data_IF_857517176770
#
_entry.id   IF_857517176770
#
_cell.length_a   1.000
_cell.length_b   1.000
_cell.length_c   1.000
_cell.angle_alpha   90.00
_cell.angle_beta   90.00
_cell.angle_gamma   90.00
#
_symmetry.space_group_name_H-M   'P 1'
#
loop_
_entity.id
_entity.type
_entity.pdbx_description
1 polymer ?
#
# COMPACT_ATOMS: atom_id res chain seq x y z
N UNK A 1 -8.15 26.16 -20.22
CA UNK A 1 -6.55 25.58 -19.90
C UNK A 1 -5.66 25.36 -18.29
N UNK A 2 -5.47 24.14 -17.60
CA UNK A 2 -5.65 24.21 -16.12
C UNK A 2 -4.58 24.58 -15.74
N UNK A 3 -4.63 25.88 -14.69
CA UNK A 3 -3.18 26.76 -14.15
C UNK A 3 -2.58 26.07 -13.18
N UNK A 4 -1.61 26.20 -12.52
CA UNK A 4 -1.01 25.69 -11.54
C UNK A 4 -1.82 25.91 -9.99
N UNK A 5 -2.83 27.10 -9.94
CA UNK A 5 -3.59 27.85 -8.89
C UNK A 5 -4.69 26.60 -8.69
N UNK A 6 -4.61 26.09 -10.03
CA UNK A 6 -6.14 24.99 -10.14
C UNK A 6 -5.56 23.77 -9.67
N UNK A 7 -4.59 23.24 -9.87
CA UNK A 7 -4.37 22.01 -9.89
C UNK A 7 -3.20 22.11 -8.67
N UNK A 8 -3.21 22.64 -8.18
CA UNK A 8 -1.89 22.11 -7.23
C UNK A 8 -3.27 22.21 -5.51
N UNK A 9 -4.30 22.92 -5.38
CA UNK A 9 -5.03 22.75 -4.55
C UNK A 9 -5.83 21.26 -4.56
N UNK A 10 -5.83 20.75 -5.84
CA UNK A 10 -6.86 19.49 -5.66
C UNK A 10 -5.43 18.04 -5.52
N UNK A 11 -4.29 18.49 -5.60
CA UNK A 11 -3.28 17.50 -5.41
C UNK A 11 -2.98 17.64 -4.40
N UNK A 12 -2.85 18.76 -3.50
CA UNK A 12 -2.57 18.97 -1.63
C UNK A 12 -3.42 18.23 -1.47
N UNK A 13 -5.13 18.41 -1.65
CA UNK A 13 -6.26 17.39 -1.21
C UNK A 13 -5.98 15.75 -1.60
N UNK A 14 -5.67 15.43 -2.70
CA UNK A 14 -5.26 14.66 -2.79
C UNK A 14 -3.93 13.52 -2.22
N UNK A 15 -3.03 14.62 -1.36
CA UNK A 15 -1.99 13.95 -0.86
C UNK A 15 -2.51 14.24 0.55
N UNK A 16 -3.23 14.64 1.32
CA UNK A 16 -4.01 14.52 2.50
C UNK A 16 -4.72 13.39 2.81
N UNK A 17 -5.73 13.24 1.65
CA UNK A 17 -6.65 12.08 1.62
C UNK A 17 -6.07 10.87 1.59
N UNK A 18 -4.97 10.49 0.74
CA UNK A 18 -3.95 9.59 1.09
C UNK A 18 -3.21 8.91 2.17
N UNK A 19 -2.73 10.62 3.28
CA UNK A 19 -2.62 10.19 4.37
C UNK A 19 -3.61 9.37 5.35
N UNK A 20 -4.70 10.07 4.81
CA UNK A 20 -5.72 9.52 6.14
C UNK A 20 -6.47 8.30 5.40
N UNK A 21 -6.41 7.65 4.20
CA UNK A 21 -6.26 6.08 3.76
C UNK A 21 -5.24 5.32 4.40
N UNK A 22 -4.19 6.09 4.62
CA UNK A 22 -2.56 5.28 4.96
C UNK A 22 -3.46 4.73 6.47
N UNK A 23 -4.10 5.75 7.47
CA UNK A 23 -3.99 5.36 8.80
C UNK A 23 -5.19 4.37 9.10
N UNK A 24 -6.44 4.09 7.83
CA UNK A 24 -7.09 3.44 7.49
C UNK A 24 -6.49 1.76 6.90
N UNK A 25 -5.30 1.58 6.37
CA UNK A 25 -5.06 0.62 6.41
C UNK A 25 -4.25 0.48 7.26
N UNK A 26 -3.91 0.94 7.79
CA UNK A 26 -2.77 0.71 9.24
C UNK A 26 -3.72 0.07 10.03
N UNK A 27 -4.95 0.15 10.56
CA UNK A 27 -5.93 -0.23 11.15
C UNK A 27 -6.95 -0.66 10.58
N UNK A 28 -6.33 -1.86 9.82
CA UNK A 28 -7.39 -2.55 8.83
C UNK A 28 -8.72 -2.44 8.48
N UNK A 29 -9.09 -1.37 8.37
CA UNK A 29 -10.50 -0.70 7.95
C UNK A 29 -10.22 -0.32 6.34
N UNK A 30 -9.69 -0.31 6.02
CA UNK A 30 -9.39 -0.49 4.42
C UNK A 30 -8.87 -1.27 4.18
N UNK A 31 -8.62 -1.96 2.66
CA UNK A 31 -7.21 -2.54 1.77
C UNK A 31 -6.44 -2.06 1.39
N UNK A 32 -5.27 -2.76 1.27
CA UNK A 32 -4.44 -1.42 0.74
C UNK A 32 -4.20 -1.47 -0.71
N UNK A 33 -4.76 -2.34 -0.58
CA UNK A 33 -4.78 -2.28 -2.67
C UNK A 33 -5.84 -0.60 -3.46
N UNK A 34 -6.87 -0.13 -2.08
CA UNK A 34 -7.43 0.75 -2.76
C UNK A 34 -6.64 2.40 -2.56
N UNK A 35 -5.65 2.02 -2.45
CA UNK A 35 -4.56 3.36 -2.42
C UNK A 35 -3.92 3.45 -3.43
N UNK A 36 -3.96 2.60 -4.60
CA UNK A 36 -2.82 2.66 -5.85
C UNK A 36 -3.23 3.77 -6.80
N UNK A 37 -4.59 3.48 -7.29
CA UNK A 37 -4.86 4.40 -8.14
C UNK A 37 -4.92 6.11 -7.78
N UNK A 38 -5.06 6.16 -6.37
CA UNK A 38 -4.65 7.11 -5.35
C UNK A 38 -3.63 7.72 -5.98
N UNK A 39 -2.70 6.54 -5.35
CA UNK A 39 -0.94 7.53 -5.47
C UNK A 39 -0.52 7.67 -7.26
N UNK A 40 -0.80 6.90 -8.04
CA UNK A 40 -0.76 7.01 -9.03
C UNK A 40 -1.20 8.53 -9.97
N UNK A 41 -2.60 8.44 -9.35
CA UNK A 41 -3.42 10.15 -10.00
C UNK A 41 -2.42 11.56 -9.71
N UNK A 42 -1.85 11.19 -8.02
CA UNK A 42 -0.88 12.05 -7.39
C UNK A 42 -0.05 12.17 -8.17
N UNK A 43 0.92 10.81 -8.35
CA UNK A 43 2.14 11.30 -9.39
C UNK A 43 1.83 11.99 -10.71
N UNK A 44 0.39 11.67 -11.14
CA UNK A 44 0.42 12.37 -12.47
C UNK A 44 0.06 13.82 -12.43
N UNK A 45 -0.17 14.04 -11.23
CA UNK A 45 -0.87 15.26 -10.63
C UNK A 45 0.82 16.43 -10.97
N UNK A 46 1.29 15.75 -9.83
CA UNK A 46 2.54 16.40 -9.76
C UNK A 46 3.38 16.56 -10.85
N UNK A 47 3.29 15.34 -11.72
CA UNK A 47 3.88 15.66 -13.38
C UNK A 47 3.72 16.45 -13.97
N UNK A 48 2.26 16.99 -14.22
CA UNK A 48 1.60 18.14 -14.53
C UNK A 48 1.97 19.34 -13.78
N UNK A 49 1.92 19.42 -12.67
CA UNK A 49 2.65 20.52 -12.03
C UNK A 49 4.01 20.92 -11.93
N UNK A 50 4.98 20.20 -11.79
CA UNK A 50 6.75 20.48 -12.43
C UNK A 50 6.22 21.35 -13.49
N UNK A 51 5.82 20.56 -14.59
CA UNK A 51 5.75 21.36 -16.33
C UNK A 51 5.10 22.96 -16.05
N UNK A 52 4.01 22.98 -15.30
CA UNK A 52 3.30 24.17 -15.36
C UNK A 52 3.84 24.94 -14.84
N UNK A 53 4.84 24.92 -13.25
CA UNK A 53 5.81 24.97 -12.48
C UNK A 53 7.07 26.55 -13.30
N UNK A 54 6.98 25.32 -14.82
CA UNK A 54 8.70 25.68 -15.17
C UNK A 54 8.32 26.84 -15.97
N UNK A 55 6.91 27.12 -16.32
CA UNK A 55 6.35 27.78 -17.15
C UNK A 55 5.44 29.51 -16.51
N UNK A 56 5.85 29.57 -15.21
CA UNK A 56 5.78 30.43 -14.19
C UNK A 56 6.77 31.58 -14.41
N UNK A 57 6.74 32.78 -14.35
CA UNK A 57 7.76 33.76 -14.61
C UNK A 57 8.01 33.97 -13.25
N UNK A 58 7.30 34.80 -12.40
CA UNK A 58 7.72 34.93 -11.07
C UNK A 58 7.98 34.43 -9.94
N UNK A 59 7.33 33.40 -10.30
CA UNK A 59 7.16 32.54 -8.89
C UNK A 59 7.51 30.96 -8.87
N UNK A 60 8.06 30.93 -9.98
CA UNK A 60 8.50 29.32 -10.78
C UNK A 60 9.46 28.52 -9.18
N UNK A 61 9.91 29.07 -8.35
CA UNK A 61 11.02 28.48 -7.46
C UNK A 61 10.01 28.23 -5.97
N UNK A 62 9.41 29.00 -5.63
CA UNK A 62 7.91 29.22 -5.20
C UNK A 62 7.24 27.58 -5.33
N UNK A 63 6.77 27.23 -6.61
CA UNK A 63 5.99 26.55 -7.23
C UNK A 63 6.84 25.06 -6.79
N UNK A 64 8.09 25.45 -8.06
CA UNK A 64 9.05 23.87 -7.26
C UNK A 64 9.16 23.71 -6.44
N UNK A 65 9.37 24.17 -5.31
CA UNK A 65 9.35 23.77 -3.77
C UNK A 65 8.42 23.16 -2.98
N UNK A 66 6.70 24.01 -3.42
CA UNK A 66 5.82 23.03 -3.27
C UNK A 66 5.68 21.94 -3.34
N UNK A 67 6.01 21.94 -4.87
CA UNK A 67 5.61 20.42 -6.16
C UNK A 67 7.00 19.11 -5.31
N UNK A 68 8.33 20.12 -4.54
CA UNK A 68 8.60 18.41 -4.32
C UNK A 68 8.66 18.32 -3.11
N UNK A 69 7.74 19.25 -2.14
CA UNK A 69 6.86 19.06 -0.66
C UNK A 69 5.73 18.14 -1.20
N UNK A 70 5.36 17.83 -2.09
CA UNK A 70 3.96 17.29 -2.15
C UNK A 70 4.53 15.89 -3.03
N UNK A 71 6.16 15.53 -3.68
CA UNK A 71 6.54 13.96 -3.91
C UNK A 71 7.24 13.43 -2.76
N UNK A 72 7.47 14.16 -2.30
CA UNK A 72 8.39 13.94 -0.57
C UNK A 72 6.73 12.97 0.08
N UNK A 73 5.66 13.89 -0.10
CA UNK A 73 4.71 13.62 0.79
C UNK A 73 4.43 11.98 -0.15
N UNK A 74 3.73 12.16 -1.26
CA UNK A 74 3.52 11.05 -2.20
C UNK A 74 4.68 9.73 -1.79
N UNK A 75 6.30 10.24 -1.83
CA UNK A 75 7.07 9.00 -1.76
C UNK A 75 6.78 8.37 -0.40
N UNK A 76 6.68 9.42 0.16
CA UNK A 76 6.26 8.70 1.97
C UNK A 76 5.17 8.12 2.41
N UNK A 77 4.67 8.30 1.40
CA UNK A 77 3.09 7.34 1.51
C UNK A 77 3.31 6.38 1.04
N UNK A 78 3.80 6.11 0.17
CA UNK A 78 3.97 4.55 -0.91
C UNK A 78 5.29 4.17 -0.51
N UNK A 79 5.90 4.40 0.36
CA UNK A 79 7.04 3.73 1.07
C UNK A 79 6.54 3.11 2.56
N UNK A 80 5.68 3.89 2.85
CA UNK A 80 5.02 3.40 4.29
C UNK A 80 3.74 2.35 3.79
N UNK A 81 3.41 2.21 2.64
CA UNK A 81 2.24 1.43 2.47
C UNK A 81 3.06 0.17 1.98
N UNK A 82 4.40 -0.24 1.20
CA UNK A 82 4.91 -0.76 0.73
C UNK A 82 5.33 -1.94 1.76
N UNK A 83 5.95 -1.13 3.11
CA UNK A 83 6.46 -1.84 3.92
C UNK A 83 5.57 -2.49 4.78
N UNK A 84 4.17 -1.61 4.72
CA UNK A 84 3.21 -2.51 5.60
C UNK A 84 2.78 -3.79 5.06
N UNK A 85 3.06 -3.73 3.52
CA UNK A 85 2.27 -4.85 2.94
C UNK A 85 3.38 -6.01 3.49
N UNK A 86 5.01 -5.86 3.04
CA UNK A 86 5.46 -6.47 3.31
C UNK A 86 5.75 -7.54 4.84
N UNK A 87 4.92 -6.64 5.72
CA UNK A 87 5.08 -6.77 6.97
C UNK A 87 3.92 -7.84 6.90
N UNK A 88 2.76 -7.56 6.28
CA UNK A 88 1.41 -8.32 6.53
C UNK A 88 1.11 -9.39 5.91
N UNK A 89 1.90 -9.18 4.49
CA UNK A 89 2.05 -10.77 3.81
C UNK A 89 2.92 -11.86 4.10
N UNK A 90 4.18 -11.27 5.13
CA UNK A 90 4.83 -12.08 5.48
C UNK A 90 4.34 -12.68 6.65
N UNK A 91 3.75 -11.84 7.84
CA UNK A 91 2.93 -12.68 8.60
C UNK A 91 1.28 -13.34 8.30
N UNK A 92 1.03 -12.94 6.99
CA UNK A 92 -0.02 -13.87 6.41
C UNK A 92 0.34 -15.74 5.99
N UNK A 93 1.84 -15.39 5.30
CA UNK A 93 2.37 -16.97 4.84
C UNK A 93 3.12 -17.67 6.22
N UNK A 94 3.29 -16.78 7.43
CA UNK A 94 3.87 -17.73 8.94
C UNK A 94 2.88 -17.93 9.17
N UNK A 95 1.40 -17.35 9.33
CA UNK A 95 0.44 -18.01 10.04
C UNK A 95 -0.42 -19.12 9.25
N UNK A 96 -0.04 -19.45 7.61
CA UNK A 96 -0.49 -20.09 7.24
C UNK A 96 0.12 -21.54 7.05
N UNK A 97 1.89 -21.42 7.37
CA UNK A 97 2.64 -22.26 7.24
C UNK A 97 2.07 -22.72 8.91
N UNK A 98 2.34 -22.00 10.01
CA UNK A 98 1.58 -22.25 11.52
C UNK A 98 -0.07 -23.25 11.62
N UNK A 99 -0.56 -23.04 10.66
CA UNK A 99 -1.66 -23.53 10.53
C UNK A 99 -1.35 -24.99 9.92
N UNK A 100 -0.45 -24.95 8.99
CA UNK A 100 -0.31 -26.20 8.12
C UNK A 100 0.29 -27.37 9.13
N UNK A 101 1.18 -26.81 9.94
CA UNK A 101 2.12 -27.53 10.94
C UNK A 101 0.94 -28.25 11.84
N UNK A 102 0.51 -27.61 12.68
CA UNK A 102 -0.79 -27.93 13.29
C UNK A 102 -1.73 -28.60 13.16
N UNK A 103 -2.20 -28.37 11.85
CA UNK A 103 -2.99 -29.26 11.04
C UNK A 103 -2.70 -30.67 10.85
N UNK A 104 -1.20 -30.97 10.37
CA UNK A 104 -0.23 -32.20 10.35
C UNK A 104 -0.53 -32.88 11.17
N UNK A 105 -0.04 -32.02 12.54
CA UNK A 105 -0.21 -32.79 14.07
C UNK A 105 -1.64 -33.23 14.42
N UNK A 106 -2.76 -32.56 14.13
CA UNK A 106 -3.70 -32.95 14.81
C UNK A 106 -4.75 -33.84 13.44
N UNK A 107 -4.23 -34.38 12.53
CA UNK A 107 -4.23 -35.93 11.95
C UNK A 107 -4.15 -36.96 13.16
N UNK A 108 -5.09 -37.40 12.96
CA UNK A 108 -4.85 -39.26 14.04
C UNK A 108 -4.31 -39.85 13.21
N UNK A 109 -3.00 -40.31 13.58
CA UNK A 109 -2.34 -41.46 13.01
C UNK A 109 -2.78 -42.56 13.28
N UNK A 110 -4.28 -42.42 12.52
CA UNK A 110 -5.34 -44.03 12.57
C UNK A 110 -4.55 -44.88 11.06
N UNK A 111 -3.83 -46.11 11.76
CA UNK A 111 -3.97 -46.70 10.19
C UNK A 111 -2.15 -47.28 9.87
N UNK A 112 -1.79 -47.99 11.37
CA UNK A 112 -0.72 -49.18 11.43
C UNK A 112 -1.36 -50.01 12.43
N UNK A 113 -2.14 -51.34 12.00
CA UNK A 113 -2.71 -52.09 12.89
C UNK A 113 -3.83 -52.86 12.20
N UNK A 114 -3.74 -52.93 10.50
CA UNK A 114 -5.01 -54.11 10.51
C UNK A 114 -3.99 -55.38 9.49
N UNK A 115 -3.04 -56.01 10.55
CA UNK A 115 -2.90 -57.34 9.87
C UNK A 115 -2.97 -58.64 11.16
N UNK A 116 -3.48 -59.48 10.61
CA UNK A 116 -3.47 -61.21 11.02
C UNK A 116 -3.82 -61.72 12.73
N UNK A 117 -5.12 -61.93 12.87
CA UNK A 117 -5.37 -63.34 13.15
C UNK A 117 -6.98 -63.82 12.82
N UNK A 118 -6.84 -64.73 12.09
CA UNK A 118 -7.78 -65.34 11.29
C UNK A 118 -7.31 -67.00 11.43
N UNK A 119 -7.11 -67.66 12.27
CA UNK A 119 -6.23 -68.70 12.21
C UNK A 119 -7.43 -70.00 12.65
N UNK A 120 -7.57 -71.07 12.14
CA UNK A 120 -8.49 -71.86 11.87
C UNK A 120 -8.97 -72.62 13.75
#
# INVERSE_FOLDING_TARGET
MTSVNELFPRARKLAYDLEQQLKEVETLRMPASDMELGLEALRFQIEQLRALAEKEVNRREEWRVKVQELDETRAWVANKLYRWRQQHDRAALEDAERRELLGRLHMPSGGVGALDEEVC
#
